data_IF_784391347155
#
_entry.id   IF_784391347155
#
_cell.length_a   1.000
_cell.length_b   1.000
_cell.length_c   1.000
_cell.angle_alpha   90.00
_cell.angle_beta   90.00
_cell.angle_gamma   90.00
#
_symmetry.space_group_name_H-M   'P 1'
#
loop_
_entity.id
_entity.type
_entity.pdbx_description
1 polymer ?
#
# COMPACT_ATOMS: atom_id res chain seq x y z
N UNK A 1 33.75 -9.51 7.32
CA UNK A 1 32.60 -9.68 6.17
C UNK A 1 32.26 -11.46 7.18
N UNK A 2 31.93 -11.29 7.65
CA UNK A 2 31.16 -12.40 8.48
C UNK A 2 30.02 -12.63 8.37
N UNK A 3 30.09 -14.17 9.34
CA UNK A 3 28.81 -15.20 9.10
C UNK A 3 27.31 -14.09 9.46
N UNK A 4 27.29 -13.11 9.81
CA UNK A 4 26.01 -12.42 9.74
C UNK A 4 25.43 -12.14 7.95
N UNK A 5 26.63 -11.92 7.28
CA UNK A 5 26.23 -11.54 5.86
C UNK A 5 25.69 -12.67 5.39
N UNK A 6 26.31 -13.75 5.39
CA UNK A 6 25.99 -15.16 4.98
C UNK A 6 24.64 -15.72 5.21
N UNK A 7 24.19 -15.13 6.61
CA UNK A 7 22.82 -15.81 7.10
C UNK A 7 22.16 -14.49 6.73
N UNK A 8 22.25 -13.30 6.32
CA UNK A 8 21.46 -12.38 5.72
C UNK A 8 20.41 -12.50 4.44
N UNK A 9 21.84 -13.25 3.45
CA UNK A 9 21.89 -13.92 2.23
C UNK A 9 20.45 -14.88 2.16
N UNK A 10 21.14 -15.51 3.31
CA UNK A 10 20.13 -17.32 2.85
C UNK A 10 18.68 -16.74 3.52
N UNK A 11 18.51 -16.03 4.44
CA UNK A 11 17.66 -15.22 4.90
C UNK A 11 16.58 -14.42 4.02
N UNK A 12 17.54 -13.49 3.77
CA UNK A 12 16.86 -13.00 2.23
C UNK A 12 16.18 -13.49 1.28
N UNK A 13 17.02 -14.80 0.96
CA UNK A 13 16.77 -15.83 -0.28
C UNK A 13 14.98 -16.03 0.21
N UNK A 14 15.19 -17.04 1.52
CA UNK A 14 13.66 -17.42 1.99
C UNK A 14 12.67 -16.48 1.77
N UNK A 15 12.88 -15.63 2.73
CA UNK A 15 11.74 -14.14 2.34
C UNK A 15 11.11 -13.60 0.82
N UNK A 16 12.31 -13.53 0.15
CA UNK A 16 12.12 -13.59 -1.10
C UNK A 16 11.02 -14.45 -2.04
N UNK A 17 11.57 -15.81 -1.27
CA UNK A 17 10.95 -17.01 -2.10
C UNK A 17 9.44 -17.41 -1.70
N UNK A 18 8.88 -16.08 -0.99
CA UNK A 18 7.42 -16.63 -0.52
C UNK A 18 6.41 -14.65 -1.25
N UNK A 19 7.56 -13.97 -1.59
CA UNK A 19 6.73 -13.01 -2.36
C UNK A 19 7.28 -12.95 -3.63
N UNK A 20 8.36 -13.77 -4.34
CA UNK A 20 8.17 -13.84 -5.64
C UNK A 20 7.42 -14.39 -6.19
N UNK A 21 6.25 -15.26 -5.57
CA UNK A 21 5.57 -15.57 -6.91
C UNK A 21 4.50 -14.32 -7.14
N UNK A 22 4.17 -13.43 -6.04
CA UNK A 22 3.74 -12.56 -6.20
C UNK A 22 4.22 -11.35 -7.20
N UNK A 23 5.41 -11.37 -7.36
CA UNK A 23 6.78 -10.26 -7.57
C UNK A 23 6.82 -10.29 -9.40
N UNK A 24 6.35 -12.29 -9.65
CA UNK A 24 6.28 -13.06 -10.76
C UNK A 24 5.13 -12.71 -11.58
N UNK A 25 4.28 -12.71 -10.72
CA UNK A 25 2.51 -12.53 -11.24
C UNK A 25 2.58 -11.01 -12.27
N UNK A 26 2.86 -11.15 -13.74
CA UNK A 26 2.57 -10.00 -14.74
C UNK A 26 0.99 -9.33 -14.60
N UNK A 27 -0.11 -10.15 -13.84
CA UNK A 27 -1.20 -9.49 -13.96
C UNK A 27 -1.52 -8.12 -13.24
N UNK A 28 -0.45 -7.98 -12.36
CA UNK A 28 -0.74 -6.28 -11.76
C UNK A 28 0.63 -5.85 -10.97
N UNK A 29 1.09 -4.83 -11.03
CA UNK A 29 2.52 -3.94 -10.46
C UNK A 29 2.37 -3.86 -9.04
N UNK A 30 3.24 -4.21 -8.26
CA UNK A 30 3.46 -3.58 -7.15
C UNK A 30 4.46 -3.06 -7.17
N UNK A 31 3.73 -1.62 -6.55
CA UNK A 31 4.77 -0.52 -5.89
C UNK A 31 5.85 -0.78 -5.30
N UNK A 32 7.09 -0.40 -5.46
CA UNK A 32 8.22 -0.58 -5.16
C UNK A 32 8.78 -0.10 -3.43
N UNK A 33 7.58 1.08 -2.86
CA UNK A 33 7.46 1.71 -1.94
C UNK A 33 7.37 0.45 -0.95
N UNK A 34 5.69 0.11 -1.46
CA UNK A 34 4.89 -0.55 -0.80
C UNK A 34 5.61 -2.00 -0.44
N UNK A 35 6.52 -2.80 -2.09
CA UNK A 35 7.14 -3.33 -1.44
C UNK A 35 8.18 -3.57 -0.40
N UNK A 36 9.09 -2.90 -0.42
CA UNK A 36 10.13 -2.30 0.21
C UNK A 36 9.66 -2.12 1.91
N UNK A 37 8.71 -1.51 1.95
CA UNK A 37 8.10 -0.87 3.48
C UNK A 37 7.39 -1.97 4.12
N UNK A 38 6.76 -2.83 3.10
CA UNK A 38 4.94 -3.86 4.16
C UNK A 38 5.39 -5.23 3.54
N UNK A 39 6.44 -5.02 2.29
CA UNK A 39 6.00 -7.18 2.15
C UNK A 39 7.45 -7.94 2.12
N UNK A 40 8.73 -6.39 2.09
CA UNK A 40 10.43 -7.06 1.78
C UNK A 40 10.35 -8.30 3.09
N UNK A 41 10.30 -8.00 4.45
CA UNK A 41 10.28 -8.78 5.32
C UNK A 41 9.11 -9.40 6.44
N UNK A 42 8.29 -9.88 5.41
CA UNK A 42 6.94 -10.25 5.64
C UNK A 42 6.82 -11.97 4.93
N UNK A 43 6.25 -13.13 5.93
CA UNK A 43 5.66 -13.61 4.96
C UNK A 43 4.62 -13.94 4.36
N UNK A 44 4.38 -14.04 3.35
CA UNK A 44 3.38 -13.95 2.67
C UNK A 44 2.52 -15.26 2.95
N UNK A 45 1.16 -15.54 3.21
CA UNK A 45 0.86 -16.45 3.56
C UNK A 45 0.12 -16.93 1.83
N UNK A 46 -1.18 -15.79 1.80
CA UNK A 46 -1.85 -16.23 0.48
C UNK A 46 -2.24 -15.20 -0.29
N UNK A 47 -2.31 -15.03 -1.63
CA UNK A 47 -3.04 -14.02 -1.99
C UNK A 47 -4.17 -14.24 -3.34
N UNK A 48 -4.76 -13.36 -3.33
CA UNK A 48 -6.01 -13.03 -4.35
C UNK A 48 -6.13 -12.22 -5.08
N UNK A 49 -6.63 -12.15 -6.44
CA UNK A 49 -6.59 -11.21 -7.41
C UNK A 49 -8.62 -11.55 -7.39
N UNK A 50 -9.18 -10.47 -7.34
CA UNK A 50 -10.52 -9.95 -7.75
C UNK A 50 -11.55 -9.21 -7.71
N UNK A 51 -12.34 -9.17 -8.24
CA UNK A 51 -13.36 -8.19 -7.77
C UNK A 51 -13.74 -7.27 -6.70
N UNK A 52 -13.69 -6.38 -6.82
CA UNK A 52 -14.17 -6.02 -5.53
C UNK A 52 -15.06 -4.77 -5.19
N UNK A 53 -16.57 -4.00 -4.82
CA UNK A 53 -16.92 -3.09 -5.01
C UNK A 53 -16.38 -2.01 -3.94
N UNK A 54 -16.04 -0.55 -4.55
CA UNK A 54 -14.99 0.60 -3.60
C UNK A 54 -15.68 0.63 -2.44
N UNK A 55 -17.22 0.33 -2.64
CA UNK A 55 -17.92 1.07 -0.79
C UNK A 55 -17.31 -0.04 0.12
N UNK A 56 -16.88 -1.36 -0.17
CA UNK A 56 -16.80 -2.23 0.94
C UNK A 56 -15.18 -1.98 0.94
N UNK A 57 -14.37 -1.20 -0.01
CA UNK A 57 -12.47 -0.38 0.73
C UNK A 57 -12.71 -0.06 1.93
N UNK A 58 -11.71 -0.07 2.88
CA UNK A 58 -11.98 0.84 4.09
C UNK A 58 -9.98 0.90 4.35
N UNK A 59 -10.22 1.95 5.38
CA UNK A 59 -9.24 2.60 5.58
C UNK A 59 -8.67 2.21 7.18
N UNK A 60 -7.86 1.66 7.92
CA UNK A 60 -7.56 1.54 9.46
C UNK A 60 -7.28 -0.04 9.71
N UNK A 61 -8.07 -0.77 10.48
CA UNK A 61 -7.59 -1.87 10.87
C UNK A 61 -8.49 -2.75 11.45
N UNK A 62 -8.60 -4.02 10.48
CA UNK A 62 -9.70 -5.00 10.86
C UNK A 62 -10.56 -4.54 10.26
N UNK A 63 -11.75 -4.93 11.20
CA UNK A 63 -13.36 -4.86 11.15
C UNK A 63 -13.73 -3.32 11.41
N UNK A 64 -12.79 -2.95 12.18
CA UNK A 64 -13.34 -1.01 12.71
C UNK A 64 -12.76 -0.53 11.47
N UNK A 65 -12.39 -0.38 10.78
CA UNK A 65 -11.63 -0.09 9.04
C UNK A 65 -12.87 1.33 8.98
N UNK A 66 -12.49 2.40 9.21
CA UNK A 66 -13.33 3.43 8.28
C UNK A 66 -13.76 3.64 7.05
N UNK A 67 -15.11 4.06 6.39
CA UNK A 67 -15.55 3.86 5.34
C UNK A 67 -14.01 5.04 4.53
N UNK A 68 -13.84 4.75 3.47
CA UNK A 68 -13.32 5.92 2.27
C UNK A 68 -13.55 7.26 2.36
N UNK A 69 -14.89 7.70 2.33
CA UNK A 69 -15.89 8.65 2.66
C UNK A 69 -15.38 9.73 4.10
N UNK A 70 -14.99 8.93 4.80
CA UNK A 70 -14.41 9.54 5.75
C UNK A 70 -13.30 10.29 5.99
N UNK A 71 -12.19 9.99 4.98
CA UNK A 71 -10.56 9.73 4.93
C UNK A 71 -10.03 11.32 4.12
N UNK A 72 -9.30 11.87 4.76
CA UNK A 72 -8.78 13.27 4.12
C UNK A 72 -8.39 12.86 2.64
N UNK A 73 -7.93 12.06 2.14
CA UNK A 73 -7.67 11.57 0.46
C UNK A 73 -9.06 12.18 -0.15
N UNK A 74 -10.45 11.70 0.59
CA UNK A 74 -12.16 12.01 0.12
C UNK A 74 -12.21 13.37 0.20
N UNK A 75 -12.30 13.73 1.79
CA UNK A 75 -12.63 14.84 1.92
C UNK A 75 -11.85 15.99 0.72
N UNK A 76 -10.73 15.76 0.57
CA UNK A 76 -10.15 16.84 -0.28
C UNK A 76 -10.55 17.13 -1.68
N UNK A 77 -11.41 15.61 -2.09
CA UNK A 77 -12.23 15.90 -3.56
C UNK A 77 -13.47 16.76 -3.22
N UNK A 78 -14.16 16.53 -1.91
CA UNK A 78 -15.40 17.60 -1.87
C UNK A 78 -14.98 19.12 -1.17
N UNK A 79 -13.36 19.55 -1.50
CA UNK A 79 -12.95 20.97 -1.22
C UNK A 79 -12.07 21.06 -0.16
N UNK A 80 -11.94 20.04 0.66
CA UNK A 80 -11.06 20.23 1.80
C UNK A 80 -9.65 20.00 1.64
N UNK A 81 -9.26 21.37 1.22
CA UNK A 81 -7.65 21.83 0.68
C UNK A 81 -6.52 21.57 1.79
N UNK A 82 -6.88 22.04 2.95
CA UNK A 82 -6.67 22.71 4.59
C UNK A 82 -6.48 21.42 4.93
N UNK A 83 -7.16 20.75 5.27
CA UNK A 83 -7.41 19.65 5.39
C UNK A 83 -6.56 18.49 5.32
N UNK A 84 -6.36 18.25 4.16
CA UNK A 84 -5.97 17.27 3.03
C UNK A 84 -4.22 18.08 3.17
N UNK A 85 -3.73 19.33 2.90
CA UNK A 85 -2.50 19.91 3.57
C UNK A 85 -1.73 19.43 4.55
N UNK A 86 -2.79 19.33 5.60
CA UNK A 86 -2.31 19.03 7.26
C UNK A 86 -1.80 17.70 7.12
N UNK A 87 -2.75 16.97 6.57
CA UNK A 87 -2.73 15.11 6.31
C UNK A 87 -1.40 14.90 5.67
N UNK A 88 -1.52 15.82 4.81
CA UNK A 88 0.53 15.30 3.64
C UNK A 88 1.82 15.62 4.41
N UNK A 89 1.30 16.88 5.11
CA UNK A 89 2.63 17.59 6.20
C UNK A 89 2.60 16.68 7.31
N UNK A 90 1.79 16.16 7.81
CA UNK A 90 1.78 15.08 9.17
C UNK A 90 2.66 14.18 8.12
N UNK A 91 2.10 13.47 7.46
CA UNK A 91 2.38 11.99 6.66
C UNK A 91 4.15 12.19 6.18
N UNK A 92 4.63 13.27 5.80
CA UNK A 92 6.15 13.85 5.36
C UNK A 92 6.68 13.82 6.45
N UNK A 93 6.14 14.67 8.04
CA UNK A 93 7.26 14.79 9.34
C UNK A 93 7.38 13.47 9.75
N UNK A 94 6.27 12.99 10.18
CA UNK A 94 6.28 12.08 11.16
C UNK A 94 6.47 10.61 10.31
N UNK A 95 6.17 10.22 9.36
CA UNK A 95 6.46 8.89 8.52
C UNK A 95 7.11 8.62 6.84
N UNK A 96 7.59 10.09 6.68
CA UNK A 96 8.80 10.13 6.00
C UNK A 96 8.60 9.55 4.83
N UNK A 97 6.89 10.03 4.20
CA UNK A 97 6.39 9.51 2.99
C UNK A 97 6.39 11.14 2.70
N UNK A 98 7.82 11.39 1.65
CA UNK A 98 8.16 12.73 0.88
C UNK A 98 7.23 12.68 -0.19
N UNK A 99 6.81 11.54 -0.81
CA UNK A 99 5.67 12.11 -2.11
C UNK A 99 4.30 12.18 -1.06
N UNK A 100 4.24 12.62 0.19
CA UNK A 100 2.36 12.65 0.33
C UNK A 100 2.74 14.21 0.00
N UNK A 101 2.09 15.32 -1.41
CA UNK A 101 1.87 15.85 -1.37
C UNK A 101 0.83 16.44 -2.60
N UNK A 102 -0.04 17.11 -2.29
CA UNK A 102 -1.04 17.78 -2.93
C UNK A 102 -1.20 17.29 -4.49
N UNK A 103 0.24 17.98 -5.22
CA UNK A 103 0.67 17.94 -6.50
C UNK A 103 0.71 16.43 -6.99
N UNK A 104 0.65 15.53 -6.00
CA UNK A 104 1.13 14.04 -6.52
C UNK A 104 -0.25 13.43 -6.84
N UNK A 105 -0.94 14.18 -5.75
CA UNK A 105 -2.61 13.23 -6.10
C UNK A 105 -3.46 14.34 -6.76
N UNK A 106 -3.36 15.61 -7.67
CA UNK A 106 -3.85 16.18 -8.65
C UNK A 106 -3.33 15.53 -9.99
N UNK A 107 -2.26 15.35 -9.96
CA UNK A 107 -1.73 14.16 -11.21
C UNK A 107 -2.21 12.93 -11.23
N UNK A 108 -2.39 12.31 -9.92
CA UNK A 108 -3.35 10.73 -10.67
C UNK A 108 -4.63 11.21 -10.22
N UNK A 109 -5.48 12.23 -10.20
CA UNK A 109 -6.63 12.76 -10.67
C UNK A 109 -6.56 12.58 -11.73
N UNK A 110 -5.79 13.83 -12.64
CA UNK A 110 -5.77 14.27 -14.10
C UNK A 110 -5.55 12.65 -14.94
N UNK A 111 -4.29 12.40 -14.38
CA UNK A 111 -4.17 10.83 -14.88
C UNK A 111 -5.33 9.81 -14.98
N UNK A 112 -6.35 10.18 -14.57
CA UNK A 112 -7.52 8.87 -14.08
C UNK A 112 -8.12 9.02 -14.83
N UNK A 113 -8.56 10.63 -14.93
CA UNK A 113 -9.45 11.46 -15.76
C UNK A 113 -8.93 11.30 -17.20
N UNK A 114 -8.03 11.80 -17.59
CA UNK A 114 -7.36 11.58 -19.43
C UNK A 114 -7.42 9.83 -19.47
N UNK A 115 -6.76 9.13 -19.18
CA UNK A 115 -6.17 7.80 -19.66
C UNK A 115 -7.59 6.69 -18.92
N UNK A 116 -8.22 7.00 -17.87
CA UNK A 116 -8.99 5.77 -17.35
C UNK A 116 -7.85 5.77 -16.13
N UNK A 117 -8.78 4.32 -15.62
CA UNK A 117 -8.18 3.66 -14.35
C UNK A 117 -7.08 2.56 -14.94
N UNK A 118 -5.83 2.73 -14.92
CA UNK A 118 -5.28 1.34 -15.37
C UNK A 118 -5.22 0.74 -14.01
N UNK A 119 -6.02 -0.84 -14.65
CA UNK A 119 -5.91 -1.72 -13.48
C UNK A 119 -4.58 -2.50 -12.91
N UNK A 120 -3.47 -2.44 -13.55
CA UNK A 120 -2.34 -3.22 -13.43
C UNK A 120 -1.96 -2.21 -12.55
N UNK A 121 -2.06 -1.11 -11.87
CA UNK A 121 -2.34 -0.45 -10.86
C UNK A 121 -2.92 -0.96 -9.80
N UNK A 122 -2.77 -2.46 -9.09
CA UNK A 122 -3.83 -2.99 -8.69
C UNK A 122 -3.95 -2.05 -6.96
N UNK A 123 -5.10 -2.11 -6.30
CA UNK A 123 -5.67 -1.54 -5.27
C UNK A 123 -5.20 -2.83 -4.57
N UNK A 124 -4.74 -3.02 -3.32
CA UNK A 124 -4.18 -4.02 -2.30
C UNK A 124 -4.93 -3.71 -1.04
N UNK A 125 -5.54 -4.50 -0.45
CA UNK A 125 -5.92 -4.92 0.59
C UNK A 125 -5.73 -6.47 1.28
N UNK A 126 -6.37 -5.73 2.52
CA UNK A 126 -6.46 -7.49 3.47
C UNK A 126 -8.00 -8.14 3.07
N UNK A 127 -8.09 -9.44 3.56
CA UNK A 127 -9.46 -10.34 2.94
C UNK A 127 -10.22 -9.42 3.93
N UNK A 128 -10.20 -8.63 4.75
CA UNK A 128 -11.38 -7.85 5.35
C UNK A 128 -11.55 -6.38 4.93
N UNK A 129 -11.02 -6.08 3.53
CA UNK A 129 -11.33 -5.27 2.44
C UNK A 129 -10.53 -3.97 3.23
N UNK A 130 -9.81 -3.67 4.11
CA UNK A 130 -8.40 -3.16 4.18
C UNK A 130 -7.59 -2.78 3.75
N UNK A 131 -7.71 -1.33 2.51
CA UNK A 131 -6.78 -0.99 1.98
C UNK A 131 -5.27 -0.76 2.38
N UNK A 132 -4.08 -1.58 1.91
CA UNK A 132 -2.57 -1.17 2.65
C UNK A 132 -2.03 -0.75 1.46
N UNK A 133 -2.45 -0.36 0.08
CA UNK A 133 -1.71 0.45 -1.19
C UNK A 133 -3.13 0.73 -2.02
N UNK A 134 -2.44 2.06 -2.14
CA UNK A 134 -3.91 2.26 -3.34
C UNK A 134 -4.77 3.30 -2.79
N UNK A 135 -4.88 3.63 -1.35
CA UNK A 135 -6.13 4.70 -0.72
C UNK A 135 -6.68 5.81 -1.77
N UNK A 136 -5.33 6.50 -2.67
CA UNK A 136 -6.15 7.68 -3.10
C UNK A 136 -6.59 7.52 -4.06
N UNK A 137 -6.57 6.40 -5.03
CA UNK A 137 -6.84 5.57 -6.14
C UNK A 137 -8.46 5.19 -5.42
N UNK A 138 -8.67 4.65 -4.55
CA UNK A 138 -9.94 4.41 -4.27
C UNK A 138 -10.68 4.80 -3.90
N UNK A 139 -10.46 6.28 -3.05
CA UNK A 139 -10.91 7.63 -3.08
C UNK A 139 -11.82 8.23 -4.21
N UNK A 140 -10.72 8.50 -5.18
CA UNK A 140 -11.08 9.34 -6.50
C UNK A 140 -11.99 8.04 -6.99
N UNK A 141 -12.01 6.49 -7.28
CA UNK A 141 -13.09 5.67 -7.67
C UNK A 141 -14.47 6.02 -6.98
N UNK A 142 -14.46 6.50 -5.68
CA UNK A 142 -15.64 6.55 -4.84
C UNK A 142 -15.98 7.37 -5.15
N UNK A 143 -15.48 8.45 -5.47
CA UNK A 143 -15.79 9.95 -5.83
C UNK A 143 -17.05 10.02 -6.81
N UNK A 144 -15.65 8.97 -8.16
CA UNK A 144 -16.32 9.66 -9.17
C UNK A 144 -17.37 8.42 -9.94
N UNK A 145 -17.10 7.55 -9.78
CA UNK A 145 -18.56 6.43 -9.90
C UNK A 145 -19.39 5.80 -9.19
N UNK A 146 -19.58 6.21 -7.24
CA UNK A 146 -20.33 5.58 -6.52
C UNK A 146 -19.28 4.10 -5.76
N UNK A 147 -20.46 4.01 -4.60
CA UNK A 147 -19.73 2.50 -3.82
C UNK A 147 -20.38 1.15 -4.42
N UNK A 148 -21.22 1.49 -5.88
CA UNK A 148 -21.45 0.01 -6.46
C UNK A 148 -20.17 -0.29 -7.51
N UNK A 149 -19.21 0.78 -7.76
CA UNK A 149 -18.40 0.73 -8.58
C UNK A 149 -17.26 -0.55 -8.59
N UNK A 150 -17.02 -1.50 -9.15
CA UNK A 150 -16.10 -2.68 -9.01
C UNK A 150 -14.97 -2.56 -9.89
N UNK A 151 -13.93 -2.49 -8.90
CA UNK A 151 -12.06 -2.65 -9.39
C UNK A 151 -11.37 -4.30 -9.16
N UNK A 152 -10.60 -4.10 -10.06
CA UNK A 152 -9.37 -5.08 -9.64
C UNK A 152 -8.78 -4.76 -8.15
N UNK A 153 -9.02 -5.94 -7.34
CA UNK A 153 -8.02 -5.65 -6.08
C UNK A 153 -7.58 -6.64 -5.93
N UNK A 154 -6.39 -6.27 -5.28
CA UNK A 154 -5.64 -7.75 -4.69
C UNK A 154 -5.18 -7.69 -3.45
N UNK A 155 -5.77 -8.85 -2.46
CA UNK A 155 -6.05 -9.07 -1.26
C UNK A 155 -4.93 -10.00 -1.07
N UNK A 156 -4.10 -9.50 0.41
CA UNK A 156 -3.11 -10.31 1.40
C UNK A 156 -3.16 -10.57 2.29
N UNK A 157 -3.02 -11.81 2.50
CA UNK A 157 -2.80 -12.52 3.60
C UNK A 157 -1.57 -12.24 4.43
N UNK A 158 -0.95 -11.72 5.34
CA UNK A 158 0.64 -11.52 5.50
C UNK A 158 0.54 -12.38 6.69
N UNK A 159 1.69 -13.04 7.01
CA UNK A 159 2.28 -13.41 8.04
C UNK A 159 2.54 -12.31 9.79
N UNK A 160 2.16 -13.06 10.75
CA UNK A 160 2.79 -12.03 11.85
C UNK A 160 3.92 -11.77 12.03
N UNK A 161 4.52 -10.73 12.21
CA UNK A 161 5.88 -10.11 12.00
C UNK A 161 6.53 -10.91 13.46
N UNK A 162 7.07 -11.48 13.10
CA UNK A 162 8.18 -12.44 13.84
C UNK A 162 9.69 -11.63 14.50
N UNK A 163 9.43 -11.77 15.78
CA UNK A 163 10.79 -11.78 16.31
C UNK A 163 12.22 -11.32 15.62
N UNK A 164 12.46 -12.38 14.59
CA UNK A 164 13.49 -12.22 13.47
C UNK A 164 12.75 -11.32 12.31
N UNK A 165 11.70 -11.25 11.82
CA UNK A 165 11.80 -9.87 11.29
C UNK A 165 11.84 -8.73 11.69
N UNK A 166 11.59 -8.30 12.89
CA UNK A 166 11.84 -7.12 13.31
C UNK A 166 13.18 -6.86 13.54
N UNK A 167 14.24 -8.08 13.83
CA UNK A 167 15.53 -7.51 13.60
C UNK A 167 16.03 -7.89 12.60
N UNK A 168 15.64 -8.50 11.18
CA UNK A 168 16.49 -8.17 10.42
C UNK A 168 16.00 -6.44 9.06
N UNK A 169 14.56 -6.01 9.79
CA UNK A 169 14.37 -4.81 9.43
C UNK A 169 15.55 -3.80 10.40
N UNK A 170 15.70 -4.01 11.53
CA UNK A 170 16.06 -3.09 12.26
C UNK A 170 17.57 -2.59 11.05
N UNK A 171 18.09 -4.16 11.01
CA UNK A 171 19.54 -4.24 10.72
C UNK A 171 19.95 -3.85 9.53
N UNK A 172 18.44 -3.98 7.95
CA UNK A 172 18.70 -3.11 7.02
C UNK A 172 18.68 -1.58 7.34
N UNK A 173 18.20 -1.21 7.74
CA UNK A 173 17.76 0.17 8.49
C UNK A 173 18.82 1.12 8.26
N UNK A 174 19.60 0.43 9.25
CA UNK A 174 20.99 0.78 9.85
C UNK A 174 22.22 0.26 8.83
N UNK A 175 21.99 -0.33 8.30
CA UNK A 175 23.25 -0.74 6.76
C UNK A 175 22.45 0.03 5.57
N UNK A 176 21.63 0.74 5.30
CA UNK A 176 21.04 1.37 4.45
C UNK A 176 20.78 3.14 4.99
N UNK A 177 21.63 3.45 5.80
CA UNK A 177 21.48 4.59 6.09
C UNK A 177 20.20 5.50 6.84
N UNK A 178 19.14 4.90 6.81
CA UNK A 178 17.80 5.16 6.94
C UNK A 178 18.03 5.43 8.56
N UNK A 179 18.58 6.89 8.90
CA UNK A 179 18.73 7.18 10.34
C UNK A 179 16.55 7.47 10.46
#
# INVERSE_FOLDING_TARGET
MGFAMRLYEKIRCFFLGSTDMLLKDRRFVIDELFFNRRLKFRTLKRYELGMMRVGNIKYGSGATGRSLNEVSPFKYLLGDTAGYDNYCRMHRQVLHYEEMVPEKYDALIKSIENDGFDAKFVIITDFDGVVKDGQHRSCYLLYKYGEDYEVPVLKLELGRRSWFNKVMRYIYKKSVGFG
#
